data_IF_206770882278
#
_entry.id   IF_206770882278
#
_cell.length_a   1.000
_cell.length_b   1.000
_cell.length_c   1.000
_cell.angle_alpha   90.00
_cell.angle_beta   90.00
_cell.angle_gamma   90.00
#
_symmetry.space_group_name_H-M   'P 1'
#
loop_
_entity.id
_entity.type
_entity.pdbx_description
1 polymer ?
#
# COMPACT_ATOMS: atom_id res chain seq x y z
N UNK A 1 -12.69 45.98 -34.22
CA UNK A 1 -11.74 45.92 -33.09
C UNK A 1 -10.26 45.79 -34.31
N UNK A 2 -9.59 46.89 -34.67
CA UNK A 2 -8.46 46.29 -35.93
C UNK A 2 -7.07 45.53 -35.24
N UNK A 3 -6.46 45.42 -35.79
CA UNK A 3 -4.92 44.92 -35.22
C UNK A 3 -4.00 45.44 -34.21
N UNK A 4 -4.05 46.83 -34.45
CA UNK A 4 -3.65 47.59 -33.38
C UNK A 4 -4.07 47.82 -32.19
N UNK A 5 -5.28 47.66 -32.47
CA UNK A 5 -5.69 47.78 -30.95
C UNK A 5 -5.90 46.65 -29.62
N UNK A 6 -6.01 45.62 -30.77
CA UNK A 6 -6.36 43.98 -30.29
C UNK A 6 -4.90 44.13 -29.24
N UNK A 7 -3.83 43.71 -29.85
CA UNK A 7 -2.28 44.10 -29.85
C UNK A 7 -1.95 45.02 -28.42
N UNK A 8 -2.24 45.93 -28.74
CA UNK A 8 -2.26 47.00 -27.88
C UNK A 8 -2.77 46.64 -26.17
N UNK A 9 -4.15 46.14 -26.24
CA UNK A 9 -4.64 45.83 -25.40
C UNK A 9 -4.44 44.65 -25.01
N UNK A 10 -4.17 43.34 -25.92
CA UNK A 10 -3.20 42.20 -25.37
C UNK A 10 -1.79 42.49 -24.01
N UNK A 11 -1.63 43.35 -25.04
CA UNK A 11 0.41 43.68 -24.31
C UNK A 11 -0.15 44.81 -22.66
N UNK A 12 -1.27 45.36 -22.89
CA UNK A 12 -1.53 45.90 -21.39
C UNK A 12 -1.76 45.12 -20.36
N UNK A 13 -3.07 44.17 -21.03
CA UNK A 13 -3.30 43.08 -20.05
C UNK A 13 -2.31 42.14 -19.56
N UNK A 14 -1.32 41.60 -20.46
CA UNK A 14 0.04 40.83 -20.30
C UNK A 14 0.84 41.37 -19.18
N UNK A 15 1.06 42.57 -19.27
CA UNK A 15 1.95 43.30 -18.52
C UNK A 15 1.42 44.03 -17.38
N UNK A 16 -0.23 44.17 -16.82
CA UNK A 16 -0.91 44.57 -15.85
C UNK A 16 -0.59 42.86 -15.06
N UNK A 17 -0.45 41.77 -15.53
CA UNK A 17 -0.72 40.44 -15.01
C UNK A 17 0.67 40.25 -15.08
N UNK A 18 1.77 40.57 -14.67
CA UNK A 18 3.35 40.41 -14.89
C UNK A 18 3.55 39.05 -15.43
N UNK A 19 3.10 38.87 -16.63
CA UNK A 19 3.67 37.38 -16.95
C UNK A 19 4.82 37.48 -17.78
N UNK A 20 5.76 36.72 -17.51
CA UNK A 20 6.81 36.91 -17.57
C UNK A 20 7.59 36.78 -19.21
N UNK A 21 6.73 36.02 -19.60
CA UNK A 21 6.48 35.80 -21.30
C UNK A 21 5.71 36.33 -22.44
N UNK A 22 5.57 37.71 -22.07
CA UNK A 22 4.80 38.49 -22.66
C UNK A 22 4.73 38.94 -23.81
N UNK A 23 6.13 39.27 -23.76
CA UNK A 23 6.97 39.26 -25.38
C UNK A 23 6.84 38.56 -26.96
N UNK A 24 6.75 37.26 -26.17
CA UNK A 24 6.56 35.43 -27.10
C UNK A 24 5.45 35.46 -27.37
N UNK A 25 4.76 35.75 -26.10
CA UNK A 25 3.07 35.72 -26.80
C UNK A 25 2.75 36.86 -27.11
N UNK A 26 2.63 38.26 -27.29
CA UNK A 26 2.68 39.05 -28.31
C UNK A 26 3.23 38.91 -29.69
N UNK A 27 4.61 38.30 -29.99
CA UNK A 27 5.24 38.15 -30.81
C UNK A 27 4.03 37.11 -32.03
N UNK A 28 3.76 35.81 -31.21
CA UNK A 28 2.96 34.64 -31.53
C UNK A 28 1.26 35.59 -31.98
N UNK A 29 1.18 36.17 -31.14
CA UNK A 29 -0.58 37.01 -32.26
C UNK A 29 -0.29 37.76 -33.47
N UNK A 30 0.98 38.28 -33.40
CA UNK A 30 1.30 39.31 -34.43
C UNK A 30 1.70 37.90 -35.64
N UNK A 31 2.26 37.27 -35.31
CA UNK A 31 2.27 36.19 -36.44
C UNK A 31 1.37 35.57 -37.23
N UNK A 32 0.05 35.24 -35.85
CA UNK A 32 -1.33 34.64 -36.20
C UNK A 32 -2.01 35.65 -37.33
N UNK A 33 -1.66 37.23 -36.94
CA UNK A 33 -2.55 38.03 -37.93
C UNK A 33 -2.14 37.80 -39.20
N UNK A 34 -0.72 38.11 -39.25
CA UNK A 34 0.24 38.01 -40.66
C UNK A 34 -0.52 37.17 -41.57
N UNK A 35 -0.38 35.95 -40.92
CA UNK A 35 -1.17 34.92 -41.75
C UNK A 35 -2.02 34.61 -41.74
N UNK A 36 -3.34 35.03 -41.23
CA UNK A 36 -4.37 35.27 -41.25
C UNK A 36 -5.24 36.25 -42.60
N UNK A 37 -4.48 37.14 -42.28
CA UNK A 37 -4.33 38.70 -43.32
C UNK A 37 -4.11 37.76 -44.76
N UNK A 38 -3.04 37.03 -44.78
CA UNK A 38 -2.08 36.45 -46.16
C UNK A 38 -3.24 35.63 -46.88
N UNK A 39 -4.43 34.47 -45.71
CA UNK A 39 -5.07 34.05 -46.46
C UNK A 39 -6.57 34.75 -46.59
N UNK A 40 -6.76 36.09 -46.94
CA UNK A 40 -7.72 36.70 -47.03
C UNK A 40 -8.53 37.35 -46.24
N UNK A 41 -8.68 37.37 -45.04
CA UNK A 41 -9.48 37.63 -43.49
C UNK A 41 -9.07 39.25 -43.37
N UNK A 42 -10.32 39.59 -42.83
CA UNK A 42 -10.32 40.93 -42.67
C UNK A 42 -9.70 41.41 -41.43
N UNK A 43 -9.04 42.16 -40.59
CA UNK A 43 -8.45 42.73 -39.11
C UNK A 43 -9.42 42.45 -38.67
N UNK A 44 -11.01 42.76 -38.48
CA UNK A 44 -11.74 42.68 -37.33
C UNK A 44 -12.55 40.80 -37.43
N UNK A 45 -12.78 40.36 -38.06
CA UNK A 45 -13.01 38.99 -38.59
C UNK A 45 -11.75 37.92 -37.37
N UNK A 46 -10.47 38.54 -37.74
CA UNK A 46 -9.86 37.86 -37.15
C UNK A 46 -9.67 38.16 -35.71
N UNK A 47 -9.69 39.42 -35.26
CA UNK A 47 -10.29 39.93 -33.65
C UNK A 47 -11.38 39.06 -33.30
N UNK A 48 -12.17 39.69 -33.83
CA UNK A 48 -13.68 38.39 -33.74
C UNK A 48 -13.61 37.48 -32.95
N UNK A 49 -12.69 36.30 -34.24
CA UNK A 49 -13.05 35.12 -33.66
C UNK A 49 -11.56 34.91 -32.65
N UNK A 50 -10.73 35.38 -32.40
CA UNK A 50 -10.01 35.67 -30.89
C UNK A 50 -10.37 35.42 -30.04
N UNK A 51 -11.55 36.60 -30.12
CA UNK A 51 -12.11 37.12 -28.51
C UNK A 51 -11.35 37.88 -27.64
N UNK A 52 -11.94 37.96 -26.44
CA UNK A 52 -11.30 39.04 -25.85
C UNK A 52 -10.00 38.72 -25.25
N UNK A 53 -9.03 40.18 -25.71
CA UNK A 53 -7.76 39.97 -25.22
C UNK A 53 -8.03 40.07 -23.30
N UNK A 54 -8.49 39.94 -22.49
CA UNK A 54 -8.53 40.04 -21.53
C UNK A 54 -9.28 38.35 -20.86
N UNK A 55 -9.21 37.58 -21.73
CA UNK A 55 -9.90 36.05 -21.23
C UNK A 55 -8.40 35.82 -22.08
N UNK A 56 -7.84 35.81 -23.23
CA UNK A 56 -6.42 35.29 -23.76
C UNK A 56 -5.82 35.75 -22.81
N UNK A 57 -5.44 37.23 -21.84
CA UNK A 57 -4.52 37.29 -21.09
C UNK A 57 -4.37 36.55 -19.21
N UNK A 58 -6.26 35.98 -19.21
CA UNK A 58 -6.51 35.57 -18.06
C UNK A 58 -5.82 34.17 -18.06
N UNK A 59 -6.19 32.80 -19.17
CA UNK A 59 -5.71 31.96 -19.68
C UNK A 59 -3.98 31.98 -19.30
N UNK A 60 -3.28 32.56 -19.53
CA UNK A 60 -1.69 32.93 -19.54
C UNK A 60 -1.50 33.01 -18.43
N UNK A 61 -2.04 33.80 -17.33
CA UNK A 61 -2.02 33.67 -15.77
C UNK A 61 -2.30 32.58 -15.32
N UNK A 62 -3.11 31.62 -15.26
CA UNK A 62 -3.14 30.64 -14.83
C UNK A 62 -1.89 29.45 -15.18
N UNK A 63 -1.65 29.75 -16.59
CA UNK A 63 -0.31 28.89 -17.03
C UNK A 63 1.13 29.85 -16.84
N UNK A 64 1.23 30.44 -15.75
CA UNK A 64 2.58 31.19 -15.87
C UNK A 64 3.19 30.10 -15.17
N UNK A 65 5.10 30.35 -15.21
CA UNK A 65 5.86 29.82 -14.78
C UNK A 65 6.27 29.38 -13.08
N UNK A 66 5.63 31.14 -12.59
CA UNK A 66 5.43 30.88 -10.99
C UNK A 66 4.15 30.07 -10.25
N UNK A 67 3.30 29.87 -10.91
CA UNK A 67 2.04 29.49 -11.12
C UNK A 67 2.28 27.77 -11.21
N UNK A 68 3.07 27.37 -12.03
CA UNK A 68 3.62 26.41 -12.00
C UNK A 68 4.53 25.80 -11.03
N UNK A 69 5.31 26.93 -10.61
CA UNK A 69 6.10 26.48 -9.81
C UNK A 69 5.85 26.17 -8.53
N UNK A 70 5.20 26.90 -8.14
CA UNK A 70 4.30 27.00 -6.61
C UNK A 70 3.12 25.65 -6.47
N UNK A 71 2.88 25.34 -8.04
CA UNK A 71 1.84 23.94 -7.26
C UNK A 71 2.65 22.45 -7.90
N UNK A 72 3.99 22.79 -8.53
CA UNK A 72 5.04 21.73 -8.32
C UNK A 72 5.76 21.43 -7.24
N UNK A 73 5.96 22.65 -5.96
CA UNK A 73 6.66 22.77 -4.75
C UNK A 73 5.59 22.39 -4.22
N UNK A 74 3.82 22.63 -3.98
CA UNK A 74 3.20 22.01 -3.35
C UNK A 74 2.65 20.66 -3.64
N UNK A 75 2.76 20.20 -4.83
CA UNK A 75 2.82 18.50 -4.98
C UNK A 75 3.75 17.71 -4.56
N UNK A 76 5.04 18.24 -5.22
CA UNK A 76 6.20 17.86 -3.95
C UNK A 76 6.54 17.47 -3.04
N UNK A 77 6.07 18.74 -1.95
CA UNK A 77 5.73 18.35 -0.44
C UNK A 77 4.75 17.61 0.20
N UNK A 78 3.64 17.51 -0.76
CA UNK A 78 2.07 16.78 -0.93
C UNK A 78 2.77 15.42 -0.71
N UNK A 79 3.41 15.39 -1.96
CA UNK A 79 3.79 14.04 -2.27
C UNK A 79 5.14 13.05 -1.22
N UNK A 80 6.10 14.20 -0.46
CA UNK A 80 7.14 13.73 0.22
C UNK A 80 6.12 13.49 2.03
N UNK A 81 5.40 14.12 2.17
CA UNK A 81 4.20 13.32 3.49
C UNK A 81 3.86 12.31 3.50
N UNK A 82 3.27 12.09 1.90
CA UNK A 82 2.39 10.65 1.56
C UNK A 82 3.40 10.07 1.46
N UNK A 83 4.61 9.83 0.62
CA UNK A 83 5.39 8.81 0.79
C UNK A 83 5.99 9.01 2.47
N UNK A 84 6.39 9.32 3.72
CA UNK A 84 6.57 9.39 5.14
C UNK A 84 5.51 8.70 5.86
N UNK A 85 4.34 9.35 5.10
CA UNK A 85 3.28 8.46 5.96
C UNK A 85 2.89 6.85 5.30
N UNK A 86 3.38 6.90 4.38
CA UNK A 86 3.03 5.00 3.37
C UNK A 86 4.37 4.23 3.99
N UNK A 87 5.56 5.18 4.42
CA UNK A 87 6.41 4.39 4.90
C UNK A 87 6.31 4.05 5.78
N UNK A 88 5.98 5.00 7.30
CA UNK A 88 6.05 4.94 8.43
C UNK A 88 4.69 3.58 8.30
N UNK A 89 3.50 3.31 8.13
CA UNK A 89 2.50 2.21 7.99
C UNK A 89 3.10 1.27 7.16
N UNK A 90 4.10 1.48 6.46
CA UNK A 90 4.88 -0.30 6.05
C UNK A 90 5.63 -0.70 6.80
N UNK A 91 6.46 0.43 7.78
CA UNK A 91 7.28 -0.14 9.00
C UNK A 91 5.91 -0.87 10.24
N UNK A 92 5.17 -0.27 10.33
CA UNK A 92 4.20 -1.25 11.28
C UNK A 92 3.47 -2.15 10.83
N UNK A 93 3.48 -2.12 9.74
CA UNK A 93 2.70 -3.83 8.55
C UNK A 93 3.71 -4.61 9.10
N UNK A 94 4.95 -3.92 8.36
CA UNK A 94 6.53 -5.52 8.96
C UNK A 94 6.82 -5.77 10.21
N UNK A 95 6.69 -4.64 11.19
CA UNK A 95 7.09 -5.08 12.79
C UNK A 95 5.86 -5.81 13.26
N UNK A 96 4.59 -5.68 13.23
CA UNK A 96 3.55 -6.50 13.10
C UNK A 96 3.63 -8.01 12.58
N UNK A 97 4.09 -7.64 11.29
CA UNK A 97 4.40 -9.23 10.56
C UNK A 97 5.45 -10.05 11.38
N UNK A 98 6.38 -9.23 11.95
CA UNK A 98 7.61 -9.79 12.67
C UNK A 98 6.81 -10.71 13.96
N UNK A 99 6.16 -9.81 14.64
CA UNK A 99 5.14 -10.56 16.06
C UNK A 99 4.33 -11.85 16.08
N UNK A 100 3.98 -11.68 14.13
CA UNK A 100 2.98 -12.85 14.39
C UNK A 100 3.95 -13.94 13.74
N UNK A 101 4.50 -13.70 13.03
CA UNK A 101 6.21 -14.59 13.10
C UNK A 101 6.96 -15.23 14.21
N UNK A 102 7.36 -14.52 15.38
CA UNK A 102 7.29 -14.90 16.66
C UNK A 102 7.17 -15.96 17.27
N UNK A 103 5.53 -15.21 16.82
CA UNK A 103 4.55 -16.09 17.69
C UNK A 103 4.39 -17.46 17.39
N UNK A 104 4.55 -17.77 15.49
CA UNK A 104 4.42 -19.17 15.12
C UNK A 104 5.76 -19.76 15.69
N UNK A 105 6.56 -19.27 15.93
CA UNK A 105 8.32 -19.98 16.18
C UNK A 105 8.05 -20.33 17.17
N UNK A 106 7.55 -19.74 18.50
CA UNK A 106 7.21 -19.98 19.71
C UNK A 106 6.14 -21.00 19.60
N UNK A 107 4.99 -21.35 19.23
CA UNK A 107 4.05 -22.01 18.98
C UNK A 107 4.67 -23.49 18.96
N UNK A 108 5.48 -23.61 17.26
CA UNK A 108 6.37 -24.47 17.39
C UNK A 108 7.32 -25.35 17.71
N UNK A 109 8.33 -24.51 18.69
CA UNK A 109 8.62 -24.95 19.35
C UNK A 109 8.17 -25.69 20.59
N UNK A 110 6.79 -24.77 21.32
CA UNK A 110 6.10 -25.44 22.55
C UNK A 110 5.66 -26.80 21.91
N UNK A 111 5.15 -26.97 20.48
CA UNK A 111 4.68 -28.33 20.17
C UNK A 111 5.75 -29.47 20.03
N UNK A 112 7.17 -29.06 19.32
CA UNK A 112 8.02 -29.78 19.32
C UNK A 112 8.41 -30.20 21.23
N UNK A 113 8.83 -28.92 22.16
CA UNK A 113 8.57 -29.22 23.79
C UNK A 113 7.66 -30.35 24.31
N UNK A 114 6.12 -30.36 23.86
CA UNK A 114 5.45 -31.35 24.70
C UNK A 114 5.31 -32.61 23.75
N UNK A 115 5.80 -32.61 22.60
CA UNK A 115 5.78 -34.19 21.60
C UNK A 115 6.92 -34.99 22.28
N UNK A 116 7.68 -34.03 22.55
CA UNK A 116 8.80 -35.09 22.78
C UNK A 116 9.59 -34.73 24.60
N UNK A 117 8.37 -34.47 24.76
CA UNK A 117 8.81 -34.32 26.37
C UNK A 117 10.47 -33.49 27.03
N UNK A 118 10.21 -32.49 26.14
CA UNK A 118 11.67 -32.15 26.64
C UNK A 118 11.80 -31.07 28.13
N UNK A 119 10.77 -30.88 28.96
CA UNK A 119 10.21 -30.85 29.57
C UNK A 119 11.28 -31.13 31.30
N UNK A 120 11.89 -32.45 30.73
CA UNK A 120 12.96 -33.42 31.35
C UNK A 120 14.16 -32.92 31.31
N UNK A 121 14.73 -31.28 30.64
CA UNK A 121 15.88 -31.14 30.15
C UNK A 121 16.00 -29.76 31.28
N UNK A 122 17.26 -29.40 32.10
CA UNK A 122 16.71 -28.24 33.34
C UNK A 122 16.69 -27.18 32.47
N UNK A 123 17.07 -27.03 31.49
CA UNK A 123 16.69 -25.56 31.17
C UNK A 123 15.08 -24.73 30.53
N UNK A 124 14.67 -26.28 30.06
CA UNK A 124 12.97 -25.84 29.72
C UNK A 124 12.12 -26.31 30.70
N UNK A 125 11.48 -25.25 31.53
CA UNK A 125 10.14 -25.32 32.75
C UNK A 125 9.13 -25.63 31.83
N UNK A 126 8.60 -26.73 31.43
CA UNK A 126 7.48 -27.09 30.64
C UNK A 126 6.32 -27.52 32.11
N UNK A 127 5.01 -27.00 31.79
CA UNK A 127 3.97 -27.11 32.79
C UNK A 127 4.73 -29.04 33.01
N UNK A 128 3.74 -29.30 34.62
CA UNK A 128 4.05 -31.20 34.47
C UNK A 128 2.65 -31.05 34.02
N UNK A 129 2.82 -31.93 33.45
CA UNK A 129 1.54 -33.06 33.07
C UNK A 129 1.07 -34.19 32.21
N UNK A 130 0.46 -35.02 32.60
CA UNK A 130 0.94 -36.25 32.09
C UNK A 130 0.89 -36.41 30.67
N UNK A 131 2.03 -37.29 30.06
CA UNK A 131 2.30 -37.70 28.48
C UNK A 131 1.46 -37.46 27.63
N UNK A 132 0.05 -38.17 27.53
CA UNK A 132 -0.86 -38.10 27.10
C UNK A 132 -1.67 -36.64 26.56
N UNK A 133 -1.29 -35.38 27.63
CA UNK A 133 -2.41 -34.92 28.04
C UNK A 133 -1.07 -33.90 26.93
N UNK A 134 -0.35 -33.84 27.56
CA UNK A 134 1.49 -33.23 26.54
C UNK A 134 1.11 -33.39 24.93
N UNK A 135 1.05 -35.01 24.22
CA UNK A 135 1.05 -35.13 23.67
C UNK A 135 -0.15 -34.41 22.50
N UNK A 136 -0.91 -34.42 22.67
CA UNK A 136 -2.54 -33.88 22.76
C UNK A 136 -2.19 -32.27 22.11
N UNK A 137 -2.07 -31.73 22.45
CA UNK A 137 -1.77 -30.27 23.13
C UNK A 137 -0.73 -29.77 22.05
N UNK A 138 0.56 -31.06 21.79
CA UNK A 138 1.58 -30.76 21.06
C UNK A 138 1.19 -30.49 19.97
N UNK A 139 -0.21 -31.50 19.77
CA UNK A 139 -0.32 -31.98 18.31
C UNK A 139 -1.51 -30.46 17.71
N UNK A 140 -2.07 -29.99 18.92
CA UNK A 140 -2.45 -28.81 18.83
C UNK A 140 -1.91 -27.46 18.16
N UNK A 141 -0.35 -27.17 18.80
CA UNK A 141 0.06 -26.15 18.43
C UNK A 141 0.78 -26.79 17.06
N UNK A 142 1.02 -27.66 17.02
CA UNK A 142 1.67 -27.81 15.57
C UNK A 142 0.36 -27.25 14.63
N UNK A 143 -0.49 -27.83 14.67
CA UNK A 143 -1.80 -27.58 13.86
C UNK A 143 -1.78 -25.78 13.89
N UNK A 144 -1.99 -25.04 15.08
CA UNK A 144 -1.72 -24.01 15.10
C UNK A 144 -0.75 -23.10 14.37
N UNK A 145 0.39 -23.50 14.71
CA UNK A 145 1.84 -23.64 14.01
C UNK A 145 1.80 -23.15 12.61
N UNK A 146 1.18 -24.15 12.09
CA UNK A 146 0.87 -24.44 10.37
C UNK A 146 -0.10 -23.00 10.19
N UNK A 147 -0.88 -22.93 10.67
CA UNK A 147 -1.97 -22.22 10.32
C UNK A 147 -1.78 -20.36 10.56
N UNK A 148 -1.07 -20.51 11.43
CA UNK A 148 -0.34 -18.48 11.66
C UNK A 148 0.86 -18.88 10.71
N UNK A 149 1.54 -19.90 10.31
CA UNK A 149 2.51 -19.61 9.24
C UNK A 149 1.77 -19.50 7.45
N UNK A 150 0.51 -19.95 7.38
CA UNK A 150 -0.13 -19.72 6.39
C UNK A 150 -0.40 -18.41 6.42
N UNK A 151 -1.45 -17.90 7.62
CA UNK A 151 -1.73 -16.54 7.83
C UNK A 151 -0.49 -15.60 7.57
N UNK A 152 0.96 -15.55 8.22
CA UNK A 152 1.80 -14.94 7.50
C UNK A 152 2.40 -14.66 6.35
N UNK A 153 2.41 -15.72 5.65
CA UNK A 153 2.86 -15.78 4.34
C UNK A 153 1.74 -14.86 3.63
N UNK A 154 0.18 -14.95 3.70
CA UNK A 154 -0.93 -14.33 3.06
C UNK A 154 -0.53 -12.99 3.50
N UNK A 155 -0.44 -12.29 4.82
CA UNK A 155 -0.29 -11.16 5.19
C UNK A 155 1.05 -10.40 4.41
N UNK A 156 2.36 -10.97 4.50
CA UNK A 156 3.37 -10.54 3.48
C UNK A 156 3.19 -10.11 2.29
N UNK A 157 2.50 -11.05 1.30
CA UNK A 157 1.69 -11.10 -0.10
C UNK A 157 0.91 -9.80 -0.22
N UNK A 158 -0.26 -9.82 0.69
CA UNK A 158 -0.93 -8.79 0.68
C UNK A 158 -0.51 -7.61 1.04
N UNK A 159 0.77 -7.20 2.19
CA UNK A 159 1.61 -6.13 2.04
C UNK A 159 2.07 -5.48 0.89
N UNK A 160 3.12 -6.72 0.32
CA UNK A 160 3.57 -6.46 -0.99
C UNK A 160 2.88 -6.13 -2.34
N UNK A 161 1.88 -6.37 -2.14
CA UNK A 161 0.54 -5.84 -3.42
C UNK A 161 0.77 -4.36 -3.39
N UNK A 162 0.50 -4.28 -1.61
CA UNK A 162 -0.04 -2.63 -1.18
C UNK A 162 1.29 -2.12 -1.75
N UNK A 163 2.04 -2.44 -1.36
CA UNK A 163 4.12 -1.82 -1.54
C UNK A 163 4.14 -1.49 -2.81
N UNK A 164 3.75 -2.28 -4.11
CA UNK A 164 3.79 -2.51 -5.56
C UNK A 164 2.93 -1.44 -6.25
N UNK A 165 1.45 -1.28 -5.44
CA UNK A 165 0.24 -0.86 -5.93
C UNK A 165 0.62 0.88 -5.77
N UNK A 166 1.36 1.43 -4.78
CA UNK A 166 1.47 2.71 -3.69
C UNK A 166 2.99 3.17 -4.95
N UNK A 167 3.66 2.40 -5.24
CA UNK A 167 5.09 2.24 -6.08
C UNK A 167 4.89 2.83 -7.62
N UNK A 168 3.81 2.25 -8.25
CA UNK A 168 3.04 2.47 -9.61
C UNK A 168 2.61 3.70 -9.71
N UNK A 169 1.60 3.91 -8.51
CA UNK A 169 0.72 5.31 -8.42
C UNK A 169 1.71 6.37 -8.64
N UNK A 170 2.91 6.49 -7.60
CA UNK A 170 3.68 7.46 -7.21
C UNK A 170 4.48 7.68 -8.60
N UNK A 171 4.80 7.12 -9.41
CA UNK A 171 5.23 6.63 -10.68
C UNK A 171 4.61 7.56 -11.42
N UNK A 172 3.24 6.99 -11.70
CA UNK A 172 1.98 8.13 -12.52
C UNK A 172 1.95 9.28 -12.26
N UNK A 173 2.39 9.54 -10.98
CA UNK A 173 2.24 11.44 -10.37
C UNK A 173 3.56 11.90 -10.79
N UNK A 174 4.99 11.03 -10.87
CA UNK A 174 5.79 11.62 -11.21
C UNK A 174 6.13 11.95 -12.49
N UNK A 175 5.43 11.57 -13.37
CA UNK A 175 5.78 11.46 -14.92
C UNK A 175 4.42 11.55 -15.65
N UNK A 176 3.93 12.91 -15.55
CA UNK A 176 2.90 13.33 -16.37
C UNK A 176 3.11 13.84 -17.40
N UNK A 177 4.44 13.87 -17.85
CA UNK A 177 4.86 14.09 -19.19
C UNK A 177 4.78 12.88 -20.54
N UNK A 178 4.82 12.01 -20.31
CA UNK A 178 5.15 11.12 -21.11
C UNK A 178 3.73 10.83 -21.63
N UNK A 179 2.89 11.84 -22.04
CA UNK A 179 1.87 11.69 -22.79
C UNK A 179 1.91 10.79 -24.75
N UNK A 180 3.09 9.91 -24.53
CA UNK A 180 3.27 9.31 -25.98
C UNK A 180 3.91 8.15 -25.67
N UNK A 181 3.51 7.34 -25.17
CA UNK A 181 3.53 5.79 -25.30
C UNK A 181 3.01 4.64 -24.10
N UNK A 182 2.12 4.08 -25.27
CA UNK A 182 1.10 3.19 -24.75
C UNK A 182 2.10 2.01 -24.69
N UNK A 183 3.53 2.00 -24.00
CA UNK A 183 4.37 0.52 -23.92
C UNK A 183 3.43 -0.44 -23.39
N UNK A 184 3.08 -1.38 -24.13
CA UNK A 184 2.58 -2.67 -24.20
C UNK A 184 2.95 -2.60 -22.47
N UNK A 185 2.40 -3.78 -21.87
CA UNK A 185 2.60 -4.40 -20.45
C UNK A 185 3.95 -5.25 -20.89
N UNK A 186 5.21 -4.74 -20.17
CA UNK A 186 6.63 -5.55 -20.64
C UNK A 186 6.22 -6.98 -19.97
N UNK A 187 6.84 -7.73 -20.59
CA UNK A 187 6.38 -9.82 -20.59
C UNK A 187 7.06 -10.04 -19.32
N UNK A 188 7.48 -8.90 -18.65
CA UNK A 188 8.44 -9.55 -17.61
C UNK A 188 7.68 -9.60 -16.19
N UNK A 189 6.18 -9.16 -16.11
CA UNK A 189 5.59 -9.45 -15.15
C UNK A 189 4.12 -10.36 -15.53
N UNK A 190 5.19 -11.37 -15.74
CA UNK A 190 4.33 -13.00 -16.03
C UNK A 190 3.77 -12.91 -14.48
N UNK A 191 2.51 -12.84 -13.90
CA UNK A 191 2.24 -13.28 -12.98
C UNK A 191 2.03 -14.85 -13.26
N UNK A 192 3.10 -15.17 -11.89
CA UNK A 192 3.37 -16.57 -11.77
C UNK A 192 1.69 -17.05 -11.29
N UNK A 193 1.54 -18.77 -12.17
CA UNK A 193 -0.30 -19.05 -12.20
C UNK A 193 -0.19 -19.22 -10.40
N UNK A 194 -0.91 -18.33 -10.29
CA UNK A 194 -1.81 -18.54 -8.81
C UNK A 194 -2.15 -19.95 -8.88
N UNK A 195 -1.07 -20.43 -7.91
CA UNK A 195 -1.74 -22.15 -7.15
C UNK A 195 -2.81 -22.02 -6.95
N UNK A 196 -3.59 -23.09 -6.96
CA UNK A 196 -4.88 -22.70 -6.94
C UNK A 196 -5.22 -22.84 -5.56
N UNK A 197 -6.25 -21.78 -5.32
CA UNK A 197 -6.67 -20.89 -3.71
C UNK A 197 -7.63 -22.11 -3.81
N UNK A 198 -8.16 -22.88 -3.99
CA UNK A 198 -8.97 -24.24 -3.22
C UNK A 198 -8.53 -25.08 -2.29
N UNK A 199 -7.18 -24.89 -3.18
CA UNK A 199 -6.43 -26.66 -2.32
C UNK A 199 -5.88 -25.57 -1.08
N UNK A 200 -5.43 -24.53 -0.59
CA UNK A 200 -5.29 -23.51 0.54
C UNK A 200 -5.93 -23.65 1.13
N UNK A 201 -7.25 -23.09 0.81
CA UNK A 201 -8.73 -22.90 1.70
C UNK A 201 -8.94 -24.27 2.47
N UNK A 202 -9.21 -25.30 1.61
CA UNK A 202 -9.29 -26.75 2.14
C UNK A 202 -8.15 -26.90 3.10
N UNK A 203 -7.07 -26.86 3.05
CA UNK A 203 -5.90 -27.22 3.73
C UNK A 203 -5.84 -26.40 5.16
N UNK A 204 -6.40 -25.09 5.21
CA UNK A 204 -6.46 -24.32 6.10
C UNK A 204 -7.68 -24.71 6.95
N UNK A 205 -9.01 -25.12 6.67
CA UNK A 205 -9.93 -25.92 7.04
C UNK A 205 -9.58 -26.68 7.85
N UNK A 206 -9.29 -27.72 6.92
CA UNK A 206 -9.13 -28.92 7.78
C UNK A 206 -7.72 -28.74 9.11
N UNK A 207 -6.96 -28.17 8.99
CA UNK A 207 -6.11 -27.79 10.08
C UNK A 207 -6.18 -26.74 11.17
N UNK A 208 -7.53 -25.70 10.70
CA UNK A 208 -8.36 -25.14 12.26
C UNK A 208 -9.26 -26.22 12.70
N UNK A 209 -9.78 -27.23 12.14
CA UNK A 209 -10.77 -28.74 12.49
C UNK A 209 -9.94 -29.26 13.60
N UNK A 210 -8.51 -29.48 12.82
CA UNK A 210 -7.49 -30.21 13.73
C UNK A 210 -7.18 -29.78 15.07
N UNK A 211 -6.83 -28.68 15.08
CA UNK A 211 -6.29 -27.20 16.00
C UNK A 211 -7.78 -27.37 17.29
N UNK A 212 -9.02 -27.17 16.75
CA UNK A 212 -10.45 -27.39 17.53
C UNK A 212 -10.33 -28.60 18.19
N UNK A 213 -10.14 -29.86 17.51
CA UNK A 213 -10.59 -31.09 18.08
C UNK A 213 -9.11 -31.10 18.99
N UNK A 214 -8.39 -31.26 18.65
CA UNK A 214 -7.05 -31.81 19.74
C UNK A 214 -7.29 -30.97 20.65
N UNK A 215 -7.02 -29.48 20.36
CA UNK A 215 -7.79 -28.19 22.00
C UNK A 215 -8.61 -28.93 22.86
N UNK A 216 -9.93 -29.70 22.27
CA UNK A 216 -10.74 -29.93 23.51
C UNK A 216 -10.96 -31.55 23.54
N UNK A 217 -10.15 -31.91 23.08
CA UNK A 217 -10.27 -33.51 23.18
C UNK A 217 -8.96 -32.88 24.47
N UNK A 218 -7.96 -32.68 24.28
CA UNK A 218 -6.67 -32.22 24.98
C UNK A 218 -7.19 -31.66 26.76
N UNK A 219 -8.18 -30.90 26.62
CA UNK A 219 -8.73 -30.25 27.29
C UNK A 219 -10.11 -31.66 28.43
N UNK A 220 -10.51 -31.89 27.73
CA UNK A 220 -11.38 -33.17 28.72
C UNK A 220 -10.56 -33.90 29.45
N UNK A 221 -9.49 -34.58 27.94
CA UNK A 221 -8.69 -35.30 29.11
C UNK A 221 -7.52 -35.42 30.07
N UNK A 222 -7.51 -33.73 30.02
CA UNK A 222 -6.74 -33.15 31.32
C UNK A 222 -8.02 -33.54 32.29
N UNK A 223 -9.21 -32.82 32.29
CA UNK A 223 -10.03 -32.75 33.76
C UNK A 223 -10.14 -34.30 34.08
N UNK A 224 -9.97 -35.16 32.87
CA UNK A 224 -10.68 -36.59 33.17
C UNK A 224 -9.48 -37.51 34.21
N UNK A 225 -7.49 -36.90 33.65
CA UNK A 225 -6.64 -37.46 34.31
C UNK A 225 -6.40 -36.28 36.10
N UNK A 226 -6.99 -35.10 36.10
CA UNK A 226 -6.96 -34.59 37.15
C UNK A 226 -8.08 -35.00 37.86
N UNK A 227 -9.11 -35.29 37.38
CA UNK A 227 -10.74 -35.68 38.10
C UNK A 227 -11.42 -34.47 38.48
N UNK A 228 -10.66 -33.04 38.73
CA UNK A 228 -11.49 -31.87 38.83
C UNK A 228 -11.23 -30.62 37.41
N UNK A 229 -12.06 -30.15 37.06
CA UNK A 229 -12.29 -28.87 36.49
C UNK A 229 -10.92 -27.96 36.55
N UNK A 230 -10.24 -28.15 37.69
CA UNK A 230 -9.50 -26.72 37.71
C UNK A 230 -8.21 -28.13 38.10
N UNK A 231 -7.87 -28.43 36.58
CA UNK A 231 -6.79 -29.12 36.67
C UNK A 231 -4.79 -28.66 37.17
N UNK A 232 -5.20 -27.56 36.93
CA UNK A 232 -3.76 -26.56 37.11
C UNK A 232 -3.57 -26.38 38.93
N UNK A 233 -4.37 -26.56 39.41
CA UNK A 233 -4.38 -26.76 40.82
C UNK A 233 -3.62 -28.12 41.54
N UNK A 234 -4.64 -29.09 40.43
CA UNK A 234 -3.80 -30.46 40.72
C UNK A 234 -2.62 -30.78 40.28
N UNK A 235 -1.82 -30.11 39.63
CA UNK A 235 -0.75 -30.27 39.31
C UNK A 235 0.34 -28.91 39.70
N UNK A 236 0.16 -28.54 40.30
CA UNK A 236 0.75 -27.46 41.41
C UNK A 236 1.27 -26.04 40.28
N UNK A 237 0.71 -26.08 39.17
CA UNK A 237 1.00 -24.53 38.10
C UNK A 237 0.70 -23.82 39.25
N UNK A 238 1.46 -22.54 38.70
CA UNK A 238 0.78 -21.02 39.22
C UNK A 238 1.55 -21.34 40.76
N UNK A 239 2.19 -22.02 41.38
CA UNK A 239 2.12 -22.10 42.70
C UNK A 239 1.05 -22.57 43.73
N UNK A 240 0.21 -22.68 42.94
CA UNK A 240 -0.95 -24.08 44.20
C UNK A 240 -0.51 -24.97 43.62
N UNK A 241 0.34 -25.69 45.14
CA UNK A 241 0.66 -26.74 44.96
C UNK A 241 1.48 -27.20 46.36
N UNK A 242 1.86 -26.38 47.29
CA UNK A 242 3.02 -26.06 48.10
C UNK A 242 2.13 -26.12 49.55
#
# INVERSE_FOLDING_TARGET
>A
MNRSEFLEKLSAQLKHRNISDAEDIMEEYRQHFNFKLAEGHTEEEIAAKLGDPKIIAAQYESGSPESKRSNRAAALIGLGLADFGFGLLCLLLYAWGLVIGCFALSSGLLSLGLIFDLGRFEHFYLPEMPYHCALVFGLAFAALTYLVSIGTTAFFRLVSRFVRSFCRFRRRVLSPDSGRSRSEPSPLCQDSPAKPRIKRRRSCIFAAVIFSLCLTAGFILCVVSSGHIEFWHAWGWFGYGA
#
